data_IF_685707823984
#
_entry.id   IF_685707823984
#
_cell.length_a   1.000
_cell.length_b   1.000
_cell.length_c   1.000
_cell.angle_alpha   90.00
_cell.angle_beta   90.00
_cell.angle_gamma   90.00
#
_symmetry.space_group_name_H-M   'P 1'
#
loop_
_entity.id
_entity.type
_entity.pdbx_description
1 polymer ?
#
# COMPACT_ATOMS: atom_id res chain seq x y z
N UNK A 1 -14.36 4.88 33.73
CA UNK A 1 -13.89 5.26 32.47
C UNK A 1 -12.13 5.03 32.47
N UNK A 2 -12.12 4.09 31.19
CA UNK A 2 -10.62 3.95 30.47
C UNK A 2 -10.24 5.76 29.94
N UNK A 3 -8.63 5.80 30.45
CA UNK A 3 -8.56 7.08 29.92
C UNK A 3 -8.62 6.51 27.97
N UNK A 4 -8.77 7.83 27.46
CA UNK A 4 -8.77 7.47 25.95
C UNK A 4 -7.10 7.90 25.70
N UNK A 5 -6.67 6.41 25.08
CA UNK A 5 -5.28 6.54 24.46
C UNK A 5 -5.33 6.73 22.95
N UNK A 6 -4.44 8.06 22.93
CA UNK A 6 -4.48 8.00 21.21
C UNK A 6 -2.97 7.39 20.75
N UNK A 7 -3.02 6.73 19.36
CA UNK A 7 -2.14 6.29 18.48
C UNK A 7 -1.71 7.14 17.73
N UNK A 8 -0.19 7.90 17.54
CA UNK A 8 0.23 8.78 16.52
C UNK A 8 0.45 8.04 15.40
N UNK A 9 0.05 8.55 14.25
CA UNK A 9 0.62 7.46 12.94
C UNK A 9 1.21 8.81 11.96
N UNK A 10 2.48 9.00 11.90
CA UNK A 10 3.24 10.20 10.68
C UNK A 10 2.88 9.43 9.62
N UNK A 11 2.37 10.29 8.88
CA UNK A 11 2.24 10.04 7.22
C UNK A 11 3.35 11.06 6.70
N UNK A 12 3.93 10.22 6.19
CA UNK A 12 5.15 10.94 5.14
C UNK A 12 5.11 10.94 3.37
N UNK A 13 5.56 11.92 3.05
CA UNK A 13 5.60 11.72 1.80
C UNK A 13 6.69 12.02 1.13
N UNK A 14 7.08 10.66 0.61
CA UNK A 14 8.83 10.39 -0.20
C UNK A 14 8.65 10.56 -1.53
N UNK A 15 7.19 11.05 -1.76
CA UNK A 15 7.12 11.05 -3.57
C UNK A 15 7.88 12.57 -3.97
N UNK A 16 8.06 12.52 -5.36
CA UNK A 16 8.90 13.41 -6.27
C UNK A 16 7.61 14.71 -6.10
N UNK A 17 6.05 14.24 -6.37
CA UNK A 17 4.93 14.89 -6.44
C UNK A 17 4.13 15.20 -5.15
N UNK A 18 3.43 16.59 -4.79
CA UNK A 18 2.27 16.21 -4.58
C UNK A 18 1.36 15.14 -3.99
N UNK A 19 0.96 14.57 -3.04
CA UNK A 19 -0.10 13.77 -2.79
C UNK A 19 -1.45 14.32 -1.98
N UNK A 20 -2.36 14.13 -1.71
CA UNK A 20 -3.34 14.01 -0.83
C UNK A 20 -3.87 13.09 0.21
N UNK A 21 -3.13 12.46 1.10
CA UNK A 21 -3.30 11.57 1.99
C UNK A 21 -5.11 11.33 1.84
N UNK A 22 -5.68 10.47 2.37
CA UNK A 22 -7.39 9.91 2.55
C UNK A 22 -6.56 9.04 4.10
N UNK A 23 -7.94 9.33 4.78
CA UNK A 23 -8.11 8.49 5.90
C UNK A 23 -9.61 8.00 5.89
N UNK A 24 -9.87 7.03 6.67
CA UNK A 24 -11.54 6.65 6.68
C UNK A 24 -11.33 5.74 7.57
N UNK A 25 -12.34 5.85 8.60
CA UNK A 25 -12.10 4.84 9.41
C UNK A 25 -13.62 3.74 8.99
N UNK A 26 -13.65 2.67 9.41
CA UNK A 26 -14.60 1.42 8.65
C UNK A 26 -16.19 1.77 8.74
N UNK A 27 -16.28 2.56 10.05
CA UNK A 27 -17.28 2.94 10.47
C UNK A 27 -18.15 4.59 9.37
N UNK A 28 -17.31 5.15 8.86
CA UNK A 28 -17.58 6.36 8.59
C UNK A 28 -17.49 7.43 9.39
N UNK A 29 -17.34 6.97 10.28
CA UNK A 29 -17.41 8.33 11.42
C UNK A 29 -16.87 9.76 11.26
N UNK A 30 -15.26 9.44 11.15
CA UNK A 30 -14.43 10.12 11.18
C UNK A 30 -13.95 10.38 9.77
N UNK A 31 -13.44 11.76 9.12
CA UNK A 31 -13.59 12.48 7.98
C UNK A 31 -11.94 13.04 8.32
N UNK A 32 -10.98 12.80 7.25
CA UNK A 32 -9.67 13.10 7.50
C UNK A 32 -9.11 13.25 6.16
N UNK A 33 -7.85 13.61 5.87
CA UNK A 33 -7.43 14.02 4.19
C UNK A 33 -6.76 15.36 4.65
N UNK A 34 -6.01 15.74 3.56
CA UNK A 34 -5.44 16.82 3.43
C UNK A 34 -4.34 16.93 2.47
N UNK A 35 -3.39 18.09 1.69
CA UNK A 35 -2.52 17.86 1.05
C UNK A 35 -1.31 17.67 1.86
N UNK A 36 -0.10 16.98 1.18
CA UNK A 36 1.19 16.95 1.76
C UNK A 36 2.11 17.07 0.54
N UNK A 37 2.66 18.15 0.65
CA UNK A 37 3.66 18.46 0.21
C UNK A 37 5.10 16.94 -0.21
N UNK A 38 5.85 17.21 -1.23
CA UNK A 38 7.20 16.72 -1.37
C UNK A 38 7.73 16.68 -0.54
N UNK A 39 8.46 15.65 -0.24
CA UNK A 39 9.49 15.67 1.24
C UNK A 39 8.81 16.21 2.62
N UNK A 40 7.25 16.25 2.32
CA UNK A 40 6.83 16.65 4.20
C UNK A 40 6.10 15.84 4.92
N UNK A 41 5.97 15.73 6.15
CA UNK A 41 4.86 14.90 6.92
C UNK A 41 3.88 15.39 7.62
N UNK A 42 2.83 14.70 7.96
CA UNK A 42 2.18 15.12 9.03
C UNK A 42 1.33 13.94 10.14
N UNK A 43 1.52 14.29 11.40
CA UNK A 43 1.12 13.14 12.33
C UNK A 43 0.00 13.65 12.65
N UNK A 44 -1.35 12.46 12.53
CA UNK A 44 -2.27 12.18 12.82
C UNK A 44 -2.55 11.60 14.15
N UNK A 45 -3.75 11.55 15.48
CA UNK A 45 -3.81 11.24 16.46
C UNK A 45 -5.11 10.35 16.09
N UNK A 46 -5.07 9.25 15.99
CA UNK A 46 -5.93 8.24 16.22
C UNK A 46 -6.19 7.22 17.40
N UNK A 47 -8.19 6.88 17.42
CA UNK A 47 -8.03 5.73 18.77
C UNK A 47 -7.18 4.84 18.96
N UNK A 48 -6.90 4.33 20.59
CA UNK A 48 -6.38 2.96 19.97
C UNK A 48 -7.16 2.10 20.15
N UNK A 49 -8.22 1.77 19.87
CA UNK A 49 -8.90 1.11 18.97
C UNK A 49 -9.47 0.87 17.55
N UNK A 50 -8.75 1.93 16.97
CA UNK A 50 -9.26 2.57 15.77
C UNK A 50 -9.17 1.31 14.73
N UNK A 51 -9.76 1.32 13.52
CA UNK A 51 -10.13 0.69 12.71
C UNK A 51 -10.01 1.17 11.16
N UNK A 52 -9.62 1.38 10.28
CA UNK A 52 -9.63 1.90 8.92
C UNK A 52 -8.13 1.80 8.17
N UNK A 53 -8.53 2.78 7.30
CA UNK A 53 -7.36 2.82 6.18
C UNK A 53 -6.77 4.40 6.09
N UNK A 54 -5.36 4.04 5.21
CA UNK A 54 -4.48 5.41 4.90
C UNK A 54 -4.04 5.21 3.11
N UNK A 55 -4.32 6.28 2.38
CA UNK A 55 -3.86 6.18 1.13
C UNK A 55 -3.65 7.22 0.28
N UNK A 56 -3.24 7.26 -0.65
CA UNK A 56 -2.57 8.50 -1.46
C UNK A 56 -3.22 8.50 -3.04
N UNK A 57 -4.01 10.09 -2.59
CA UNK A 57 -4.15 10.22 -3.90
C UNK A 57 -3.54 11.17 -4.68
N UNK A 58 -3.43 11.29 -5.91
CA UNK A 58 -2.62 11.46 -6.78
C UNK A 58 -3.88 12.93 -7.61
N UNK A 59 -2.75 13.77 -8.32
CA UNK A 59 -3.57 14.61 -9.12
C UNK A 59 -5.08 15.01 -8.95
N UNK A 60 -5.03 16.01 -7.57
CA UNK A 60 -6.34 16.03 -7.15
C UNK A 60 -6.19 17.76 -7.08
N UNK A 61 -7.82 18.15 -7.50
CA UNK A 61 -8.19 19.53 -7.43
C UNK A 61 -9.15 19.52 -6.96
N UNK A 62 -9.38 20.55 -5.34
CA UNK A 62 -10.15 21.10 -4.39
C UNK A 62 -10.56 22.37 -4.88
N UNK A 63 -11.80 22.42 -5.38
CA UNK A 63 -12.29 24.15 -5.28
C UNK A 63 -11.91 24.91 -3.66
N UNK A 64 -12.05 25.90 -3.81
CA UNK A 64 -12.03 26.22 -2.60
C UNK A 64 -12.45 26.00 -1.26
N UNK A 65 -12.45 24.94 -0.47
CA UNK A 65 -12.83 24.60 0.74
C UNK A 65 -12.88 23.05 0.96
N UNK A 66 -12.50 22.84 2.44
CA UNK A 66 -12.21 21.24 2.75
C UNK A 66 -13.19 20.46 2.58
N UNK A 67 -14.63 20.75 2.14
CA UNK A 67 -15.98 20.34 2.02
C UNK A 67 -16.80 20.18 0.71
N UNK A 68 -15.50 20.87 -0.26
CA UNK A 68 -16.16 20.70 -1.56
C UNK A 68 -15.91 19.95 -1.77
N UNK A 69 -16.47 19.52 -2.89
CA UNK A 69 -16.43 18.21 -4.26
C UNK A 69 -15.32 18.40 -4.79
N UNK A 70 -13.74 17.57 -4.26
CA UNK A 70 -12.78 17.54 -4.59
C UNK A 70 -12.58 16.77 -6.46
N UNK A 71 -11.69 16.25 -6.85
CA UNK A 71 -11.40 15.30 -7.99
C UNK A 71 -10.41 14.90 -8.15
N UNK A 72 -9.56 13.79 -7.84
CA UNK A 72 -8.30 13.02 -8.10
C UNK A 72 -8.38 12.14 -9.18
N UNK A 73 -7.41 11.89 -9.74
CA UNK A 73 -6.71 10.98 -10.72
C UNK A 73 -6.99 9.37 -10.66
N UNK A 74 -6.46 9.16 -9.19
CA UNK A 74 -6.64 8.15 -8.29
C UNK A 74 -7.36 8.27 -6.87
N UNK A 75 -7.93 7.17 -6.74
CA UNK A 75 -8.18 7.24 -4.85
C UNK A 75 -8.59 8.13 -4.38
N UNK A 76 -9.70 8.45 -5.50
CA UNK A 76 -10.60 9.79 -5.06
C UNK A 76 -11.88 9.36 -4.03
N UNK A 77 -12.41 10.40 -2.91
CA UNK A 77 -13.44 10.19 -1.72
C UNK A 77 -14.59 10.74 -1.79
N UNK A 78 -15.21 11.92 -2.88
CA UNK A 78 -15.84 12.56 -2.76
C UNK A 78 -15.39 14.03 -2.17
N UNK A 79 -14.36 14.01 -1.60
CA UNK A 79 -14.25 15.59 -0.80
C UNK A 79 -12.78 15.48 -0.25
N UNK A 80 -12.03 16.80 0.07
CA UNK A 80 -10.66 16.78 0.49
C UNK A 80 -10.45 15.58 2.24
N UNK A 81 -11.33 15.68 3.24
CA UNK A 81 -11.60 14.73 4.10
C UNK A 81 -12.49 13.32 3.72
N UNK A 82 -11.86 12.83 3.67
CA UNK A 82 -12.09 10.97 3.16
C UNK A 82 -13.42 10.62 4.38
N UNK A 83 -14.48 10.30 4.24
CA UNK A 83 -15.30 9.69 5.07
C UNK A 83 -15.41 7.93 4.45
N UNK A 84 -15.08 7.59 3.22
CA UNK A 84 -14.92 6.20 2.99
C UNK A 84 -13.65 5.93 2.34
N UNK A 85 -13.88 4.94 1.77
CA UNK A 85 -12.54 4.25 0.86
C UNK A 85 -12.41 5.40 -0.37
N UNK A 86 -11.17 5.54 -1.32
CA UNK A 86 -10.64 5.44 -2.14
C UNK A 86 -11.20 5.19 -2.82
N UNK A 87 -11.94 5.77 -4.32
CA UNK A 87 -12.34 5.22 -5.67
C UNK A 87 -11.18 3.92 -6.16
N UNK A 88 -11.03 3.09 -6.34
CA UNK A 88 -9.90 2.15 -7.04
C UNK A 88 -9.38 2.96 -8.52
N UNK A 89 -8.32 3.56 -8.72
CA UNK A 89 -7.12 2.42 -7.80
C UNK A 89 -5.87 3.14 -6.55
N UNK A 90 -6.25 2.48 -5.60
CA UNK A 90 -5.62 2.78 -4.45
C UNK A 90 -5.07 1.50 -3.61
N UNK A 91 -3.51 1.80 -3.30
CA UNK A 91 -2.60 1.44 -2.87
C UNK A 91 -3.84 1.61 -1.18
N UNK A 92 -3.41 0.80 -0.65
CA UNK A 92 -4.09 1.12 1.09
C UNK A 92 -2.99 0.22 1.94
N UNK A 93 -3.06 1.46 2.84
CA UNK A 93 -2.55 1.20 4.43
C UNK A 93 -3.79 0.67 5.49
N UNK A 94 -3.77 -0.67 5.82
CA UNK A 94 -5.16 -0.90 6.51
C UNK A 94 -4.71 -1.25 7.74
N UNK A 95 -5.22 -0.76 9.01
CA UNK A 95 -5.08 -1.03 10.30
C UNK A 95 -6.05 -1.46 10.81
N UNK A 96 -6.40 -2.88 12.11
CA UNK A 96 -7.16 -2.65 13.22
C UNK A 96 -6.17 -2.66 14.44
N UNK A 97 -6.09 -1.80 15.14
CA UNK A 97 -5.20 -1.14 16.24
C UNK A 97 -5.62 -2.15 17.31
N UNK A 98 -7.07 -2.53 17.74
CA UNK A 98 -7.15 -3.82 18.46
C UNK A 98 -8.15 -5.00 18.26
N UNK A 99 -7.56 -5.49 17.71
CA UNK A 99 -7.86 -6.95 17.23
C UNK A 99 -7.82 -8.09 18.81
N UNK A 100 -8.25 -9.05 18.02
CA UNK A 100 -7.83 -10.70 18.75
C UNK A 100 -7.02 -10.39 19.56
N UNK A 101 -6.70 -10.83 20.93
CA UNK A 101 -5.21 -11.17 21.99
C UNK A 101 -4.77 -9.92 22.52
N UNK A 102 -5.44 -8.54 22.11
CA UNK A 102 -4.43 -7.39 22.13
C UNK A 102 -3.90 -7.23 21.31
N UNK A 103 -3.08 -7.39 19.95
CA UNK A 103 -2.69 -7.52 19.12
C UNK A 103 -3.37 -6.23 18.25
N UNK A 104 -2.42 -5.47 17.30
CA UNK A 104 -2.86 -4.50 15.93
C UNK A 104 -2.52 -5.39 14.94
N UNK A 105 -3.41 -5.42 13.89
CA UNK A 105 -3.37 -6.26 12.75
C UNK A 105 -3.31 -5.04 12.12
N UNK A 106 -2.20 -5.20 10.67
CA UNK A 106 -2.61 -4.30 9.69
C UNK A 106 -2.05 -4.98 8.62
N UNK A 107 -1.90 -4.47 7.32
CA UNK A 107 -1.07 -4.93 5.83
C UNK A 107 -1.18 -3.39 4.56
N UNK A 108 -0.19 -4.21 3.89
CA UNK A 108 -0.52 -3.24 2.59
C UNK A 108 -1.61 -3.83 1.53
N UNK A 109 -2.88 -3.40 0.80
CA UNK A 109 -3.63 -3.93 -0.27
C UNK A 109 -3.76 -3.68 -1.52
N UNK A 110 -3.66 -4.17 -1.98
CA UNK A 110 -3.53 -3.86 -3.50
C UNK A 110 -4.98 -4.40 -3.86
N UNK A 111 -5.85 -5.20 -3.19
CA UNK A 111 -7.31 -5.52 -3.70
C UNK A 111 -8.45 -4.78 -4.29
N UNK A 112 -8.22 -3.07 -3.98
CA UNK A 112 -8.56 -1.99 -4.72
C UNK A 112 -7.10 -1.24 -5.74
N UNK A 113 -6.35 -2.24 -6.20
CA UNK A 113 -5.56 -1.72 -7.14
C UNK A 113 -4.03 -0.95 -6.58
N UNK A 114 -3.08 -0.19 -7.63
CA UNK A 114 -1.86 -0.15 -7.10
C UNK A 114 -2.30 1.06 -7.48
N UNK A 115 -1.26 2.43 -7.02
CA UNK A 115 -1.33 3.90 -7.42
C UNK A 115 -0.24 4.32 -6.96
N UNK A 116 0.08 4.26 -5.50
CA UNK A 116 1.40 4.87 -5.04
C UNK A 116 2.33 3.42 -4.34
N UNK A 117 3.50 3.58 -4.05
CA UNK A 117 4.58 3.05 -3.59
C UNK A 117 3.98 2.92 -2.35
N UNK A 118 4.19 2.37 -1.17
CA UNK A 118 3.44 2.33 0.63
C UNK A 118 4.43 1.40 1.29
N UNK A 119 4.60 1.95 2.06
CA UNK A 119 5.51 1.37 3.87
C UNK A 119 4.67 1.27 5.14
N UNK A 120 4.58 0.71 5.70
CA UNK A 120 3.77 0.64 7.00
C UNK A 120 5.21 0.61 8.23
N UNK A 121 5.71 1.12 8.83
CA UNK A 121 6.75 1.07 9.66
C UNK A 121 5.80 1.23 11.01
N UNK A 122 6.40 0.46 12.07
CA UNK A 122 6.23 0.07 13.47
C UNK A 122 7.35 0.96 14.19
N UNK A 123 6.65 2.23 14.97
CA UNK A 123 7.07 2.89 16.27
C UNK A 123 6.86 2.89 17.48
N UNK A 124 7.83 1.52 18.01
CA UNK A 124 7.83 0.49 19.54
C UNK A 124 7.51 2.17 20.85
N UNK A 125 8.27 2.96 20.81
CA UNK A 125 8.21 4.19 21.75
C UNK A 125 7.78 3.95 23.28
N UNK A 126 9.04 2.74 23.92
CA UNK A 126 8.60 2.30 24.54
C UNK A 126 7.90 1.49 25.40
N UNK A 127 6.44 1.15 24.44
CA UNK A 127 5.91 -0.07 24.69
C UNK A 127 6.47 -1.31 25.38
N UNK A 128 6.70 -2.18 26.52
CA UNK A 128 7.07 -3.20 27.11
C UNK A 128 7.13 -4.25 26.06
N UNK A 129 5.52 -4.26 25.64
CA UNK A 129 5.10 -5.60 24.61
C UNK A 129 5.78 -5.37 23.50
N UNK A 130 6.24 -4.19 23.01
CA UNK A 130 7.01 -4.27 21.57
C UNK A 130 8.30 -3.85 22.10
N UNK A 131 9.67 -4.49 23.20
CA UNK A 131 10.77 -4.06 23.25
C UNK A 131 11.68 -5.34 22.54
N UNK A 132 10.99 -6.22 22.00
CA UNK A 132 11.68 -7.24 21.15
C UNK A 132 11.47 -7.60 19.94
N UNK A 133 10.57 -7.04 19.32
CA UNK A 133 9.84 -6.52 17.96
C UNK A 133 10.95 -6.86 17.40
N UNK A 134 11.01 -7.72 16.39
CA UNK A 134 12.77 -7.05 14.82
C UNK A 134 11.14 -6.85 13.75
N UNK A 135 11.92 -5.17 13.84
CA UNK A 135 11.13 -4.29 12.71
C UNK A 135 11.47 -5.00 11.31
N UNK A 136 12.58 -5.84 11.10
CA UNK A 136 12.36 -6.54 9.78
C UNK A 136 11.50 -7.38 9.72
N UNK A 137 10.80 -8.28 10.41
CA UNK A 137 9.65 -9.07 10.39
C UNK A 137 8.49 -8.62 10.57
N UNK A 138 8.46 -6.85 10.18
CA UNK A 138 6.87 -6.13 10.73
C UNK A 138 6.62 -5.05 10.44
N UNK A 139 7.84 -4.93 8.76
CA UNK A 139 7.73 -3.51 8.25
C UNK A 139 7.86 -4.07 6.94
N UNK A 140 6.71 -3.84 6.29
CA UNK A 140 5.72 -4.29 5.07
C UNK A 140 6.31 -3.46 4.04
N UNK A 141 6.78 -3.56 2.85
CA UNK A 141 7.07 -2.04 1.60
C UNK A 141 6.52 -2.71 0.28
N UNK A 142 5.77 -1.72 -0.13
CA UNK A 142 5.51 -2.34 -1.68
C UNK A 142 5.56 -1.25 -2.31
N UNK A 143 6.58 -1.18 -3.42
CA UNK A 143 7.04 0.05 -4.29
C UNK A 143 6.37 -0.32 -5.58
N UNK A 144 6.08 -1.31 -6.32
CA UNK A 144 5.20 -1.44 -7.51
C UNK A 144 5.35 -0.21 -8.87
N UNK A 145 6.59 0.58 -8.91
CA UNK A 145 6.40 1.29 -9.56
C UNK A 145 8.10 1.42 -10.10
N UNK A 146 7.86 2.34 -11.15
CA UNK A 146 9.53 2.58 -11.64
C UNK A 146 10.20 4.06 -11.33
N UNK A 147 8.46 4.95 -10.66
CA UNK A 147 9.06 6.54 -10.05
C UNK A 147 9.69 6.49 -8.82
N UNK A 148 10.99 6.69 -8.95
CA UNK A 148 11.73 6.68 -8.06
C UNK A 148 12.59 5.81 -7.46
N UNK A 149 12.24 4.43 -7.44
CA UNK A 149 13.03 3.51 -6.75
C UNK A 149 12.64 2.09 -7.39
N UNK A 150 13.04 1.64 -8.12
CA UNK A 150 13.41 0.09 -8.62
C UNK A 150 14.74 -0.15 -7.97
N UNK A 151 15.56 -0.14 -6.87
CA UNK A 151 16.58 -0.39 -7.01
C UNK A 151 16.85 -1.67 -7.44
N UNK A 152 18.45 -2.07 -8.25
CA UNK A 152 19.03 -2.86 -8.74
C UNK A 152 18.73 -4.44 -7.75
N UNK A 153 18.65 -5.68 -7.98
CA UNK A 153 18.44 -6.81 -7.37
C UNK A 153 19.51 -7.27 -5.95
N UNK A 154 20.44 -6.22 -6.33
CA UNK A 154 21.53 -6.68 -5.45
C UNK A 154 20.88 -5.03 -3.81
N UNK A 155 20.24 -4.45 -3.99
CA UNK A 155 19.66 -3.66 -3.45
C UNK A 155 19.84 -3.57 -1.37
N UNK A 156 20.90 -2.88 -0.92
CA UNK A 156 21.38 -2.76 0.19
C UNK A 156 21.34 -1.07 1.16
N UNK A 157 19.83 -1.08 1.62
CA UNK A 157 20.21 0.36 1.86
C UNK A 157 21.00 0.34 3.60
N UNK A 158 21.99 -0.49 3.99
CA UNK A 158 23.10 -0.46 5.05
C UNK A 158 24.02 0.36 5.21
N UNK A 159 24.09 0.80 3.99
CA UNK A 159 25.58 1.17 3.84
C UNK A 159 26.05 2.28 4.72
N UNK A 160 27.45 2.11 5.28
CA UNK A 160 27.89 3.45 6.41
C UNK A 160 26.78 3.82 7.77
N UNK A 161 26.39 2.85 8.26
CA UNK A 161 25.20 2.50 8.89
C UNK A 161 23.91 3.16 8.89
N UNK A 162 23.30 3.77 7.81
CA UNK A 162 22.06 4.22 7.54
C UNK A 162 20.89 3.42 7.72
N UNK A 163 20.10 4.09 8.01
CA UNK A 163 18.86 3.45 8.95
C UNK A 163 17.56 3.31 7.47
N UNK A 164 16.97 2.29 7.20
CA UNK A 164 16.21 2.61 6.15
C UNK A 164 14.62 1.90 6.94
N UNK A 165 13.59 2.78 6.99
CA UNK A 165 12.31 2.35 7.26
C UNK A 165 12.36 1.34 8.71
N UNK A 166 12.83 2.63 9.68
CA UNK A 166 12.91 2.11 11.18
C UNK A 166 13.87 0.60 11.50
N UNK A 167 14.58 0.26 10.29
CA UNK A 167 15.51 -0.96 10.40
C UNK A 167 17.12 -0.24 10.21
N UNK A 168 17.85 -1.14 10.75
CA UNK A 168 19.19 -1.26 11.03
C UNK A 168 19.98 -2.21 10.16
N UNK A 169 21.50 -2.11 9.89
CA UNK A 169 22.03 -3.28 9.46
C UNK A 169 21.97 -4.48 10.24
N UNK A 170 21.96 -4.44 11.73
CA UNK A 170 21.88 -5.18 12.82
C UNK A 170 19.93 -5.97 12.38
N UNK A 171 19.28 -5.43 11.81
CA UNK A 171 17.86 -5.77 11.47
C UNK A 171 17.54 -5.83 10.10
N UNK A 172 18.03 -6.16 9.17
CA UNK A 172 18.11 -6.12 7.66
C UNK A 172 16.56 -6.28 7.04
N UNK A 173 15.39 -5.11 6.36
CA UNK A 173 14.96 -5.97 5.69
C UNK A 173 15.00 -6.98 4.97
N UNK A 174 14.08 -8.15 4.61
CA UNK A 174 14.18 -9.40 3.39
C UNK A 174 13.57 -8.34 2.64
N UNK A 175 14.33 -7.92 1.06
CA UNK A 175 13.79 -7.57 -0.32
C UNK A 175 13.50 -8.76 -1.06
N UNK A 176 12.67 -8.19 -1.92
CA UNK A 176 12.54 -9.23 -3.35
C UNK A 176 13.65 -9.42 -3.81
N UNK A 177 14.35 -10.33 -4.87
CA UNK A 177 15.23 -10.12 -5.78
C UNK A 177 14.72 -11.15 -6.99
N UNK A 178 14.00 -11.46 -7.18
CA UNK A 178 13.30 -11.74 -8.76
C UNK A 178 12.76 -10.87 -9.28
N UNK A 179 12.50 -9.48 -8.83
CA UNK A 179 11.63 -8.77 -9.98
C UNK A 179 12.88 -7.73 -10.74
N UNK A 180 13.15 -7.95 -11.90
CA UNK A 180 13.52 -7.01 -12.74
C UNK A 180 13.35 -5.44 -13.06
N UNK A 181 13.78 -4.56 -13.52
CA UNK A 181 13.25 -3.24 -13.98
C UNK A 181 12.39 -3.54 -14.62
N UNK A 182 12.43 -4.30 -16.06
CA UNK A 182 11.63 -4.63 -17.03
C UNK A 182 9.84 -4.84 -16.52
N UNK A 183 10.49 -5.85 -15.49
CA UNK A 183 9.20 -6.75 -14.63
C UNK A 183 8.40 -6.01 -14.27
N UNK A 184 9.18 -4.68 -13.26
CA UNK A 184 8.46 -3.61 -12.42
C UNK A 184 7.88 -2.60 -13.17
N UNK A 185 8.64 -2.51 -14.52
CA UNK A 185 7.62 -1.55 -15.34
C UNK A 185 6.57 -1.94 -16.44
N UNK A 186 6.35 -3.13 -16.11
CA UNK A 186 5.33 -4.10 -17.26
C UNK A 186 4.37 -5.21 -16.01
N UNK A 187 4.41 -5.01 -14.98
CA UNK A 187 3.68 -5.68 -13.88
C UNK A 187 2.27 -5.23 -14.14
N UNK A 188 1.85 -4.47 -13.95
CA UNK A 188 0.48 -3.97 -14.41
C UNK A 188 -0.14 -4.66 -16.03
N UNK A 189 -1.34 -5.65 -15.15
CA UNK A 189 -1.74 -5.62 -16.80
C UNK A 189 -2.20 -4.83 -18.10
N UNK A 190 -1.88 -5.06 -19.49
CA UNK A 190 -2.10 -3.89 -20.62
C UNK A 190 -3.48 -3.33 -20.06
N UNK A 191 -4.38 -3.89 -19.79
CA UNK A 191 -5.81 -3.68 -20.04
C UNK A 191 -6.69 -3.08 -18.71
N UNK A 192 -5.57 -3.22 -17.66
CA UNK A 192 -5.93 -2.58 -16.15
C UNK A 192 -4.79 -1.04 -15.83
N UNK A 193 -4.12 -1.20 -16.81
CA UNK A 193 -3.89 0.40 -16.50
C UNK A 193 -4.49 1.17 -16.75
N UNK A 194 -4.87 2.71 -15.94
CA UNK A 194 -5.84 3.81 -15.88
C UNK A 194 -5.37 4.69 -16.95
N UNK A 195 -4.24 4.69 -17.40
CA UNK A 195 -4.05 5.36 -18.48
C UNK A 195 -2.98 4.87 -19.85
N UNK A 196 -3.37 3.69 -20.59
CA UNK A 196 -2.32 2.95 -21.60
C UNK A 196 -2.42 3.87 -22.47
N UNK A 197 -0.83 3.62 -23.03
CA UNK A 197 -0.32 4.26 -24.35
C UNK A 197 -1.31 4.50 -25.15
N UNK A 198 -1.84 5.36 -26.24
CA UNK A 198 -2.30 5.83 -27.46
C UNK A 198 -2.06 4.63 -28.60
N UNK A 199 -2.65 4.26 -28.89
CA UNK A 199 -2.67 3.05 -30.36
C UNK A 199 -2.24 3.67 -31.18
N UNK A 200 -0.59 3.02 -31.96
CA UNK A 200 -0.18 2.83 -32.78
C UNK A 200 -0.98 3.08 -33.93
N UNK A 201 -1.26 3.59 -34.76
CA UNK A 201 -1.86 3.67 -36.28
C UNK A 201 -3.42 3.39 -36.55
N UNK A 202 -3.69 2.37 -37.18
CA UNK A 202 -5.20 2.31 -37.68
C UNK A 202 -6.25 1.89 -37.03
N UNK A 203 -6.33 2.09 -35.84
CA UNK A 203 -7.46 1.99 -34.64
C UNK A 203 -6.96 0.10 -34.39
N UNK A 204 -5.77 -0.34 -34.29
CA UNK A 204 -5.68 -1.62 -34.08
C UNK A 204 -4.81 -1.56 -32.60
N UNK A 205 -5.14 -2.20 -31.38
CA UNK A 205 -3.99 -2.71 -30.52
C UNK A 205 -3.31 -3.62 -30.61
N UNK A 206 -1.67 -3.24 -30.82
CA UNK A 206 -0.98 -3.95 -31.30
C UNK A 206 -1.14 -5.47 -29.96
N UNK A 207 -2.26 -6.16 -29.51
CA UNK A 207 -1.98 -6.97 -28.40
C UNK A 207 -0.97 -8.18 -28.80
N UNK A 208 -0.03 -9.17 -27.81
CA UNK A 208 0.50 -8.11 -26.53
C UNK A 208 2.32 -7.64 -27.22
N UNK A 209 2.39 -6.54 -27.61
CA UNK A 209 3.56 -5.93 -28.49
C UNK A 209 3.96 -5.39 -26.77
N UNK A 210 4.77 -6.27 -25.53
CA UNK A 210 5.79 -5.71 -24.95
C UNK A 210 6.88 -4.63 -25.36
N UNK A 211 6.67 -4.33 -25.89
CA UNK A 211 8.04 -3.51 -26.99
C UNK A 211 6.83 -1.88 -26.78
N UNK A 212 5.94 -1.64 -26.38
CA UNK A 212 5.58 0.01 -25.93
C UNK A 212 6.25 0.13 -24.77
N UNK A 213 7.06 1.21 -24.66
CA UNK A 213 7.58 1.92 -23.62
C UNK A 213 6.36 2.60 -22.59
N UNK A 214 5.91 1.54 -21.23
CA UNK A 214 5.24 2.67 -20.43
C UNK A 214 5.68 4.00 -19.89
N UNK A 215 5.15 4.60 -18.63
CA UNK A 215 5.23 5.59 -18.38
C UNK A 215 5.50 4.83 -17.24
N UNK A 216 6.91 5.65 -16.46
CA UNK A 216 7.66 4.80 -15.49
C UNK A 216 7.14 4.96 -13.91
N UNK A 217 5.98 5.87 -13.92
CA UNK A 217 4.37 5.94 -12.88
C UNK A 217 3.63 5.10 -13.69
N UNK A 218 2.58 3.89 -13.36
CA UNK A 218 2.09 3.48 -13.90
C UNK A 218 0.53 2.68 -12.88
N UNK A 219 -0.81 3.29 -12.94
CA UNK A 219 -1.41 3.23 -11.89
C UNK A 219 -2.30 1.85 -12.54
N UNK A 220 -2.70 0.97 -11.63
CA UNK A 220 -3.13 -0.23 -11.87
C UNK A 220 -4.49 -0.91 -11.78
N UNK A 221 -5.69 -0.53 -12.09
CA UNK A 221 -6.46 -1.18 -11.46
C UNK A 221 -6.36 -2.54 -11.12
N UNK A 222 -7.15 -3.54 -9.99
CA UNK A 222 -7.46 -4.37 -9.87
C UNK A 222 -8.63 -5.23 -10.71
N UNK A 223 -8.59 -6.65 -11.48
CA UNK A 223 -9.69 -6.88 -11.64
C UNK A 223 -10.94 -6.87 -11.58
N UNK A 224 -11.11 -6.49 -9.80
CA UNK A 224 -12.52 -6.27 -9.43
C UNK A 224 -13.18 -4.99 -9.74
N UNK A 225 -11.76 -4.18 -10.23
CA UNK A 225 -12.80 -3.06 -10.31
C UNK A 225 -12.56 -2.55 -11.53
N UNK A 226 -11.92 -3.33 -12.59
CA UNK A 226 -11.99 -3.16 -14.06
C UNK A 226 -13.58 -3.42 -14.76
N UNK A 227 -14.11 -5.06 -14.02
CA UNK A 227 -15.21 -5.71 -13.95
C UNK A 227 -16.00 -5.81 -13.55
N UNK A 228 -16.05 -5.64 -12.38
CA UNK A 228 -17.00 -5.89 -11.30
C UNK A 228 -17.28 -7.08 -11.30
N UNK A 229 -16.90 -8.26 -11.91
CA UNK A 229 -17.70 -9.91 -11.67
C UNK A 229 -16.99 -10.00 -10.42
N UNK A 230 -18.57 -11.32 -9.91
CA UNK A 230 -18.16 -11.84 -8.60
C UNK A 230 -17.11 -12.63 -8.56
N UNK A 231 -16.54 -13.58 -9.63
CA UNK A 231 -14.96 -14.26 -9.59
C UNK A 231 -13.99 -13.36 -9.10
N UNK A 232 -13.91 -12.13 -9.50
CA UNK A 232 -12.60 -11.15 -9.48
C UNK A 232 -12.67 -10.02 -7.71
N UNK A 233 -14.07 -10.28 -7.45
CA UNK A 233 -14.11 -9.40 -6.74
C UNK A 233 -14.36 -10.21 -5.35
N UNK A 234 -14.15 -11.66 -5.56
CA UNK A 234 -14.75 -12.45 -4.16
C UNK A 234 -15.97 -12.89 -3.71
N UNK A 235 -17.53 -12.19 -4.77
CA UNK A 235 -18.56 -12.52 -4.15
C UNK A 235 -19.19 -13.00 -4.40
N UNK A 236 -20.96 -13.46 -3.58
CA UNK A 236 -21.57 -14.42 -3.86
C UNK A 236 -21.40 -15.82 -3.62
N UNK A 237 -21.21 -16.70 -4.62
CA UNK A 237 -20.87 -18.20 -4.44
C UNK A 237 -18.88 -18.28 -5.43
N UNK A 238 -18.68 -16.76 -5.37
CA UNK A 238 -17.24 -16.86 -5.46
C UNK A 238 -16.68 -16.48 -4.33
N UNK A 239 -17.34 -16.44 -2.88
CA UNK A 239 -16.72 -16.22 -1.87
C UNK A 239 -15.63 -17.30 -1.28
N UNK A 240 -15.83 -17.04 0.28
CA UNK A 240 -14.52 -18.09 0.96
C UNK A 240 -14.81 -19.86 0.13
N UNK A 241 -13.84 -20.33 -0.05
CA UNK A 241 -13.03 -21.83 -0.46
C UNK A 241 -13.49 -21.14 -2.17
N UNK A 242 -14.14 -20.62 -2.71
CA UNK A 242 -13.99 -20.67 -3.87
C UNK A 242 -13.49 -19.22 -4.77
N UNK A 243 -13.30 -18.09 -4.33
CA UNK A 243 -12.24 -17.31 -5.02
C UNK A 243 -10.79 -17.63 -5.03
N UNK A 244 -10.44 -17.53 -6.25
CA UNK A 244 -8.74 -17.62 -6.31
C UNK A 244 -8.41 -16.79 -7.32
N UNK A 245 -6.67 -17.08 -7.06
CA UNK A 245 -6.05 -15.96 -7.54
C UNK A 245 -6.05 -15.75 -9.03
N UNK A 246 -6.28 -14.05 -9.45
CA UNK A 246 -6.54 -14.09 -10.79
C UNK A 246 -5.15 -13.88 -11.40
N UNK A 247 -5.29 -12.98 -12.92
CA UNK A 247 -4.00 -12.43 -13.56
C UNK A 247 -3.54 -11.39 -13.17
N UNK A 248 -4.25 -10.10 -12.68
CA UNK A 248 -4.36 -9.11 -11.84
C UNK A 248 -3.29 -9.57 -10.48
N UNK A 249 -4.07 -10.50 -9.18
CA UNK A 249 -3.78 -10.39 -8.53
C UNK A 249 -2.05 -11.23 -8.24
N UNK A 250 -1.84 -12.20 -9.09
CA UNK A 250 -0.51 -12.93 -9.43
C UNK A 250 0.47 -11.53 -9.80
N UNK A 251 0.15 -11.01 -11.01
CA UNK A 251 0.95 -10.04 -10.96
C UNK A 251 1.21 -8.97 -10.16
N UNK A 252 0.03 -8.46 -9.37
CA UNK A 252 0.95 -8.01 -7.85
C UNK A 252 1.43 -8.36 -7.01
N UNK A 253 1.38 -9.24 -6.64
CA UNK A 253 2.06 -10.87 -5.69
C UNK A 253 3.72 -10.61 -6.32
N UNK A 254 3.50 -10.82 -7.52
CA UNK A 254 4.96 -10.95 -8.06
C UNK A 254 5.91 -9.81 -7.61
N UNK A 255 5.10 -8.31 -7.43
CA UNK A 255 6.20 -6.72 -7.79
C UNK A 255 5.97 -6.50 -5.84
N UNK A 256 4.71 -6.84 -5.23
CA UNK A 256 4.69 -6.69 -3.70
C UNK A 256 4.14 -8.44 -3.04
N UNK A 257 5.30 -9.23 -2.48
CA UNK A 257 4.48 -10.16 -2.40
C UNK A 257 4.05 -10.20 -0.44
N UNK A 258 4.49 -9.08 0.07
CA UNK A 258 4.08 -9.24 1.32
C UNK A 258 2.47 -8.59 1.61
N UNK A 259 2.15 -7.65 0.24
CA UNK A 259 0.91 -7.06 0.36
C UNK A 259 -0.38 -7.99 -0.11
N UNK A 260 -1.68 -7.57 0.37
CA UNK A 260 -3.14 -8.61 -0.39
C UNK A 260 -3.12 -7.93 -1.95
N UNK A 261 -3.15 -8.83 -2.19
CA UNK A 261 -3.24 -8.98 -3.63
C UNK A 261 -4.93 -9.01 -4.60
N UNK A 262 -5.83 -9.63 -3.60
CA UNK A 262 -7.34 -9.96 -3.53
C UNK A 262 -7.62 -10.31 -2.15
N UNK A 263 -9.18 -10.12 -2.38
CA UNK A 263 -9.75 -10.36 -0.76
C UNK A 263 -9.45 -11.54 0.17
N UNK A 264 -9.51 -12.80 -1.00
CA UNK A 264 -9.02 -14.15 0.25
C UNK A 264 -7.61 -14.28 -0.18
N UNK A 265 -6.77 -13.60 -0.21
CA UNK A 265 -5.23 -13.69 -0.54
C UNK A 265 -4.80 -14.30 1.03
N UNK A 266 -3.66 -14.94 0.58
CA UNK A 266 -3.57 -15.99 1.71
C UNK A 266 -3.51 -15.32 3.19
N UNK A 267 -3.53 -16.47 3.92
CA UNK A 267 -3.90 -15.59 5.79
C UNK A 267 -2.32 -15.19 6.27
N UNK A 268 -1.18 -15.51 5.34
CA UNK A 268 0.16 -14.69 5.70
C UNK A 268 0.11 -13.01 5.06
N UNK A 269 -0.29 -12.48 4.01
CA UNK A 269 -0.48 -10.85 4.30
C UNK A 269 -0.76 -9.98 4.84
N UNK A 270 -1.69 -11.01 6.10
CA UNK A 270 -1.72 -9.69 7.82
C UNK A 270 0.03 -10.07 8.65
N UNK A 271 -0.05 -8.69 8.83
CA UNK A 271 1.36 -8.28 10.27
C UNK A 271 0.12 -7.84 11.23
N UNK A 272 1.38 -8.67 12.35
CA UNK A 272 0.29 -8.23 13.80
C UNK A 272 1.76 -8.01 14.51
N UNK A 273 1.28 -7.13 15.28
CA UNK A 273 2.23 -6.82 16.67
C UNK A 273 1.19 -7.01 18.05
N UNK A 274 1.58 -6.76 19.28
CA UNK A 274 1.03 -5.84 20.74
C UNK A 274 0.68 -4.79 19.99
N UNK A 275 -0.59 -4.04 20.87
CA UNK A 275 -0.76 -2.80 20.71
C UNK A 275 -0.15 -1.72 21.34
N UNK A 276 -0.48 -0.52 20.82
CA UNK A 276 0.00 0.56 21.58
C UNK A 276 1.60 1.40 21.39
N UNK A 277 1.76 0.85 20.10
CA UNK A 277 2.87 1.26 19.35
C UNK A 277 2.28 2.10 18.42
N UNK A 278 3.28 3.38 17.75
CA UNK A 278 2.79 4.56 16.89
C UNK A 278 3.52 3.51 15.79
N UNK A 279 3.54 4.80 14.18
CA UNK A 279 3.28 4.00 13.16
C UNK A 279 3.42 5.82 12.83
N UNK A 280 4.84 4.81 11.13
CA UNK A 280 4.42 5.83 10.22
C UNK A 280 3.95 4.78 9.08
N UNK A 281 3.42 5.57 8.00
CA UNK A 281 2.79 5.69 6.84
C UNK A 281 3.69 6.20 5.38
N UNK A 282 4.13 5.78 4.84
CA UNK A 282 5.32 6.17 3.80
C UNK A 282 5.37 6.10 2.98
N UNK A 283 5.07 6.96 1.70
CA UNK A 283 4.46 7.35 0.56
C UNK A 283 5.77 7.06 -0.39
N UNK A 284 6.23 6.72 -1.04
CA UNK A 284 7.31 6.66 -2.06
C UNK A 284 8.33 6.24 -0.94
N UNK A 285 8.55 4.95 -0.38
CA UNK A 285 9.62 4.54 0.59
C UNK A 285 10.93 4.44 0.14
N UNK A 286 10.57 4.10 -1.12
CA UNK A 286 12.14 3.70 -2.11
C UNK A 286 12.50 2.08 -2.32
N UNK A 287 13.69 1.84 -2.67
CA UNK A 287 14.08 0.80 -2.60
C UNK A 287 13.74 -0.32 -3.64
N UNK A 288 13.05 -1.35 -2.39
CA UNK A 288 12.89 -2.94 -3.24
C UNK A 288 10.89 -3.23 -2.38
N UNK A 289 10.48 -4.17 -2.90
CA UNK A 289 9.20 -4.27 -2.20
C UNK A 289 9.83 -5.28 -1.32
N UNK A 290 9.50 -5.77 0.10
CA UNK A 290 9.57 -6.35 1.02
C UNK A 290 9.10 -8.32 0.46
N UNK A 291 9.87 -8.78 1.30
CA UNK A 291 9.58 -10.49 1.55
C UNK A 291 9.91 -11.04 2.58
N UNK A 292 9.08 -10.52 3.39
CA UNK A 292 9.11 -10.96 5.08
C UNK A 292 8.37 -12.25 5.11
N UNK A 293 7.55 -12.80 4.78
CA UNK A 293 6.12 -13.86 5.01
C UNK A 293 7.27 -14.54 4.31
N UNK A 294 7.60 -15.01 3.21
CA UNK A 294 8.54 -16.25 2.69
C UNK A 294 9.56 -16.27 3.09
N UNK A 295 10.68 -15.10 3.63
CA UNK A 295 11.48 -15.50 4.66
C UNK A 295 11.13 -16.15 6.02
N UNK A 296 10.02 -15.66 6.50
CA UNK A 296 9.60 -16.13 7.65
C UNK A 296 9.20 -17.61 7.77
N UNK A 297 8.73 -18.06 6.60
CA UNK A 297 8.05 -19.21 6.06
C UNK A 297 9.23 -20.24 6.12
N UNK A 298 10.62 -20.04 5.62
CA UNK A 298 11.92 -20.68 5.48
C UNK A 298 12.69 -20.37 6.34
N UNK A 299 12.09 -20.10 7.55
CA UNK A 299 12.92 -20.50 9.30
C UNK A 299 12.32 -21.46 10.16
N UNK A 300 11.30 -22.06 8.91
CA UNK A 300 10.24 -22.74 9.93
C UNK A 300 10.23 -24.31 9.60
N UNK A 301 11.20 -24.20 8.78
CA UNK A 301 11.54 -25.14 8.28
C UNK A 301 12.67 -26.34 8.21
#
# INVERSE_FOLDING_TARGET
MRPLIFIQIQIINKCPDIIWPGIAENDGESADGFELAAGSNRTISVASDWKGRIWGRTNCTFPSGDNLPGNCLTGECGALKCRQAGNPPATLAEFNMHGAADQAYYDISLVDGFNLPLAIVLEPNDVPALGSVKLSEKTPSCVGSLDGFAAASDFNPYNNNQQFLGTSNSDQLPFETKTTFQGLSSWCPFDLLVSPPKVPGDGVYPYPDGNIKRPDFSPCNSACQKYGRAKYCCTGQHDRGHCFPNYYSKAAKAVCPDAYSYPHDDTKSTFSVAMGGNWQVVFCPGGRSTNILATLAGKTS
#
